data_IF_961368842074
#
_entry.id   IF_961368842074
#
_cell.length_a   1.000
_cell.length_b   1.000
_cell.length_c   1.000
_cell.angle_alpha   90.00
_cell.angle_beta   90.00
_cell.angle_gamma   90.00
#
_symmetry.space_group_name_H-M   'P 1'
#
loop_
_entity.id
_entity.type
_entity.pdbx_description
1 polymer ?
#
# COMPACT_ATOMS: atom_id res chain seq x y z
N UNK A 1 -9.42 25.12 19.05
CA UNK A 1 -10.41 24.72 19.39
C UNK A 1 -9.65 24.12 20.68
N UNK A 2 -10.11 23.76 22.09
CA UNK A 2 -10.01 23.45 23.09
C UNK A 2 -9.29 21.87 22.68
N UNK A 3 -8.62 20.89 23.91
CA UNK A 3 -7.97 19.41 23.25
C UNK A 3 -9.49 18.66 24.67
N UNK A 4 -10.00 17.67 23.42
CA UNK A 4 -11.07 17.02 23.86
C UNK A 4 -12.62 17.53 23.44
N UNK A 5 -12.97 18.37 22.19
CA UNK A 5 -14.11 18.61 21.75
C UNK A 5 -13.54 17.24 20.88
N UNK A 6 -15.16 16.80 20.81
CA UNK A 6 -14.91 15.84 19.19
C UNK A 6 -15.34 16.59 18.42
N UNK A 7 -14.74 16.16 17.28
CA UNK A 7 -14.74 16.40 16.01
C UNK A 7 -15.77 17.02 15.56
N UNK A 8 -16.02 18.14 14.45
CA UNK A 8 -18.08 18.81 13.92
C UNK A 8 -18.40 17.49 13.03
N UNK A 9 -19.37 17.55 12.71
CA UNK A 9 -19.61 16.63 11.67
C UNK A 9 -19.05 17.06 10.37
N UNK A 10 -18.53 18.83 10.30
CA UNK A 10 -18.01 18.85 8.61
C UNK A 10 -16.53 18.56 9.23
N UNK A 11 -15.94 18.11 10.00
CA UNK A 11 -14.70 17.97 10.30
C UNK A 11 -14.57 16.04 9.81
N UNK A 12 -15.71 15.58 10.50
CA UNK A 12 -15.88 14.38 9.90
C UNK A 12 -15.67 14.00 8.29
N UNK A 13 -16.81 14.43 7.54
CA UNK A 13 -16.81 14.50 6.19
C UNK A 13 -15.81 15.22 5.48
N UNK A 14 -15.13 16.19 6.06
CA UNK A 14 -13.82 16.97 5.25
C UNK A 14 -12.83 15.42 5.04
N UNK A 15 -12.81 15.14 6.05
CA UNK A 15 -11.60 14.14 6.58
C UNK A 15 -11.94 12.74 5.87
N UNK A 16 -13.33 12.02 6.06
CA UNK A 16 -13.67 11.11 5.03
C UNK A 16 -13.80 11.67 3.59
N UNK A 17 -13.84 12.49 3.16
CA UNK A 17 -13.09 12.94 2.01
C UNK A 17 -12.43 12.75 1.13
N UNK A 18 -11.35 13.34 2.39
CA UNK A 18 -9.88 13.21 2.40
C UNK A 18 -9.23 11.40 1.90
N UNK A 19 -9.95 10.96 2.68
CA UNK A 19 -9.32 9.75 2.89
C UNK A 19 -9.81 8.99 1.22
N UNK A 20 -10.85 9.03 1.20
CA UNK A 20 -11.22 8.93 -0.11
C UNK A 20 -10.49 8.84 -1.51
N UNK A 21 -10.59 10.55 -1.15
CA UNK A 21 -9.63 11.39 -2.66
C UNK A 21 -7.87 10.58 -2.66
N UNK A 22 -7.51 10.36 -1.49
CA UNK A 22 -6.11 9.48 -1.43
C UNK A 22 -5.97 7.70 -1.30
N UNK A 23 -7.11 7.64 -1.29
CA UNK A 23 -7.79 5.92 -1.55
C UNK A 23 -7.85 5.84 -2.84
N UNK A 24 -8.23 6.79 -3.89
CA UNK A 24 -8.94 6.50 -5.24
C UNK A 24 -7.51 6.74 -5.97
N UNK A 25 -6.92 7.90 -5.31
CA UNK A 25 -5.16 8.10 -6.35
C UNK A 25 -4.14 6.79 -5.78
N UNK A 26 -4.09 6.49 -4.69
CA UNK A 26 -3.24 5.53 -4.41
C UNK A 26 -3.93 3.49 -5.28
N UNK A 27 -4.95 3.79 -5.22
CA UNK A 27 -5.66 2.54 -6.15
C UNK A 27 -5.46 3.07 -7.52
N UNK A 28 -5.15 3.94 -8.21
CA UNK A 28 -4.79 4.11 -9.46
C UNK A 28 -3.31 4.04 -9.15
N UNK A 29 -2.50 4.40 -8.74
CA UNK A 29 -1.07 3.98 -8.82
C UNK A 29 -1.19 2.03 -8.68
N UNK A 30 -1.75 1.63 -8.25
CA UNK A 30 -1.22 0.30 -7.82
C UNK A 30 -1.05 -0.46 -9.41
N UNK A 31 -2.02 -0.18 -10.10
CA UNK A 31 -2.05 -1.18 -11.45
C UNK A 31 -0.35 -0.96 -12.14
N UNK A 32 0.47 -0.27 -12.36
CA UNK A 32 1.29 0.54 -12.54
C UNK A 32 2.87 -0.45 -11.65
N UNK A 33 2.67 0.00 -10.28
CA UNK A 33 3.46 -0.87 -9.34
C UNK A 33 3.63 -2.35 -9.65
N UNK A 34 2.31 -2.96 -9.54
CA UNK A 34 1.84 -4.38 -10.09
C UNK A 34 2.66 -4.93 -11.37
N UNK A 35 2.52 -4.39 -12.50
CA UNK A 35 3.24 -4.50 -13.70
C UNK A 35 4.84 -4.67 -13.21
N UNK A 36 5.04 -3.58 -12.56
CA UNK A 36 6.65 -3.28 -12.43
C UNK A 36 7.23 -4.42 -11.47
N UNK A 37 5.97 -4.62 -10.49
CA UNK A 37 6.53 -5.79 -9.76
C UNK A 37 6.99 -7.24 -10.77
N UNK A 38 5.75 -7.58 -11.24
CA UNK A 38 6.00 -8.48 -12.31
C UNK A 38 6.94 -8.48 -13.34
N UNK A 39 7.44 -7.73 -13.94
CA UNK A 39 8.76 -7.58 -14.68
C UNK A 39 9.90 -7.26 -13.69
N UNK A 40 9.86 -7.27 -12.65
CA UNK A 40 11.04 -7.36 -11.68
C UNK A 40 11.24 -8.78 -11.21
N UNK A 41 10.25 -9.47 -10.80
CA UNK A 41 10.04 -10.85 -10.07
C UNK A 41 10.41 -11.74 -11.42
N UNK A 42 10.61 -11.97 -12.56
CA UNK A 42 10.89 -12.41 -13.42
C UNK A 42 12.20 -12.17 -14.06
N UNK A 43 12.39 -10.87 -14.32
CA UNK A 43 13.93 -10.50 -14.51
C UNK A 43 14.89 -11.45 -12.68
N UNK A 44 14.51 -11.14 -12.01
CA UNK A 44 14.76 -11.93 -10.48
C UNK A 44 15.07 -13.31 -10.81
N UNK A 45 13.93 -14.17 -11.21
CA UNK A 45 14.24 -15.42 -10.95
C UNK A 45 15.01 -16.15 -12.45
N UNK A 46 15.83 -15.05 -13.48
CA UNK A 46 16.43 -15.75 -14.11
C UNK A 46 17.84 -15.00 -13.54
N UNK A 47 17.99 -14.58 -12.56
CA UNK A 47 19.14 -14.27 -11.89
C UNK A 47 20.23 -12.53 -12.84
N UNK A 48 18.79 -11.74 -13.35
CA UNK A 48 19.33 -10.41 -14.51
C UNK A 48 18.71 -9.07 -13.87
N UNK A 49 18.65 -9.58 -12.84
CA UNK A 49 18.82 -8.03 -11.19
C UNK A 49 20.00 -7.45 -10.74
N UNK A 50 20.76 -6.78 -11.74
CA UNK A 50 21.90 -5.97 -11.01
C UNK A 50 20.94 -5.08 -9.89
N UNK A 51 22.23 -4.42 -9.34
CA UNK A 51 22.01 -3.75 -7.73
C UNK A 51 21.26 -2.32 -8.09
N UNK A 52 21.08 -2.05 -9.32
CA UNK A 52 20.18 -0.68 -9.36
C UNK A 52 18.68 -0.90 -9.79
N UNK A 53 18.44 -2.57 -10.13
CA UNK A 53 17.27 -2.77 -10.55
C UNK A 53 17.09 -3.34 -9.16
N UNK A 54 17.60 -3.95 -8.04
CA UNK A 54 17.22 -4.44 -7.09
C UNK A 54 16.54 -3.51 -6.10
N UNK A 55 17.49 -2.23 -6.40
CA UNK A 55 16.87 -1.30 -5.47
C UNK A 55 16.01 -0.69 -5.92
N UNK A 56 15.20 -0.70 -7.30
CA UNK A 56 13.74 0.04 -7.79
C UNK A 56 13.31 -1.37 -7.61
N UNK A 57 13.00 -2.55 -7.82
CA UNK A 57 12.19 -3.88 -7.01
C UNK A 57 11.99 -3.50 -5.59
N UNK A 58 12.42 -3.29 -4.59
CA UNK A 58 12.29 -2.39 -3.30
C UNK A 58 11.94 -1.81 -2.92
N UNK A 59 11.61 -0.85 -4.26
CA UNK A 59 10.14 0.86 -4.19
C UNK A 59 9.64 0.58 -4.24
N UNK A 60 9.27 -0.37 -5.50
CA UNK A 60 8.00 -0.81 -6.13
C UNK A 60 7.57 -2.10 -5.10
N UNK A 61 8.21 -2.93 -4.19
CA UNK A 61 7.41 -3.33 -2.95
C UNK A 61 7.12 -2.70 -1.64
N UNK A 62 7.92 -1.70 -1.80
CA UNK A 62 7.65 -0.67 -0.82
C UNK A 62 6.36 -0.17 -0.98
N UNK A 63 5.87 0.81 -2.12
CA UNK A 63 4.73 1.33 -2.55
C UNK A 63 3.34 0.65 -2.46
N UNK A 64 3.81 -0.76 -2.95
CA UNK A 64 2.63 -2.01 -2.85
C UNK A 64 2.31 -1.90 -1.59
N UNK A 65 3.06 -2.36 -0.92
CA UNK A 65 2.87 -2.37 0.71
C UNK A 65 2.35 -1.27 1.55
N UNK A 66 2.92 0.24 1.19
CA UNK A 66 1.99 0.88 1.39
C UNK A 66 0.63 1.21 1.44
N UNK A 67 0.38 0.93 -0.13
CA UNK A 67 -1.31 0.99 -1.00
C UNK A 67 -1.90 0.11 -0.05
N UNK A 68 -1.75 -1.09 0.07
CA UNK A 68 -2.33 -2.24 0.79
C UNK A 68 -2.61 -1.87 2.61
N UNK A 69 -1.40 -1.30 2.78
CA UNK A 69 -1.35 -0.90 4.29
C UNK A 69 -2.51 0.34 4.56
N UNK A 70 -2.59 1.12 3.56
CA UNK A 70 -4.46 1.89 3.44
C UNK A 70 -5.20 1.03 3.52
N UNK A 71 -5.15 0.50 2.43
CA UNK A 71 -6.42 -0.17 2.28
C UNK A 71 -7.06 -1.20 3.29
N UNK A 72 -6.01 -1.76 4.17
CA UNK A 72 -5.71 -2.31 5.59
C UNK A 72 -6.63 -1.45 7.02
N UNK A 73 -6.00 -0.12 6.78
CA UNK A 73 -6.35 1.13 7.83
C UNK A 73 -7.73 1.23 7.53
N UNK A 74 -8.17 1.32 6.13
CA UNK A 74 -9.57 2.06 5.55
C UNK A 74 -10.56 1.08 5.70
N UNK A 75 -10.70 0.22 5.55
CA UNK A 75 -11.33 -1.29 5.70
C UNK A 75 -11.32 -1.82 7.11
N UNK A 76 -10.31 -1.39 8.22
CA UNK A 76 -10.22 -1.43 9.77
C UNK A 76 -11.17 -0.11 10.23
N UNK A 77 -11.13 1.06 9.43
CA UNK A 77 -12.39 2.12 9.87
C UNK A 77 -13.55 2.01 9.82
N UNK A 78 -13.70 1.50 8.71
CA UNK A 78 -15.28 0.98 8.32
C UNK A 78 -15.60 -0.40 8.76
N UNK A 79 -14.65 -0.85 9.84
CA UNK A 79 -15.28 -2.43 10.49
C UNK A 79 -15.44 -3.46 9.60
N UNK A 80 -14.91 -3.18 8.35
CA UNK A 80 -14.89 -4.94 7.44
C UNK A 80 -14.12 -5.36 8.02
N UNK A 81 -14.22 -6.37 8.70
CA UNK A 81 -12.90 -7.44 9.43
C UNK A 81 -12.35 -8.18 7.65
N UNK A 82 -13.56 -8.69 7.29
CA UNK A 82 -13.48 -9.37 5.84
C UNK A 82 -12.35 -8.82 4.94
N UNK A 83 -12.13 -7.23 4.76
CA UNK A 83 -11.67 -6.95 3.66
C UNK A 83 -10.37 -6.39 4.43
N UNK A 84 -9.97 -6.43 6.03
CA UNK A 84 -9.03 -5.79 6.47
C UNK A 84 -7.87 -6.98 6.05
N UNK A 85 -8.53 -8.53 6.77
CA UNK A 85 -7.50 -9.18 6.68
C UNK A 85 -6.81 -9.51 5.40
N UNK A 86 -8.06 -9.43 3.90
CA UNK A 86 -7.52 -9.48 3.00
C UNK A 86 -6.21 -8.73 2.76
N UNK A 87 -6.36 -7.37 2.89
CA UNK A 87 -5.45 -6.27 2.79
C UNK A 87 -4.14 -6.54 3.66
N UNK A 88 -4.60 -7.06 4.73
CA UNK A 88 -3.02 -7.73 5.90
C UNK A 88 -2.61 -8.59 5.15
N UNK A 89 -3.49 -9.34 4.30
CA UNK A 89 -2.26 -10.97 3.47
C UNK A 89 -1.12 -9.94 2.47
N UNK A 90 -2.07 -9.11 1.74
CA UNK A 90 -1.25 -8.50 0.33
C UNK A 90 -0.30 -7.72 1.01
N UNK A 91 -0.55 -6.83 1.99
CA UNK A 91 0.78 -6.16 3.00
C UNK A 91 1.71 -6.68 3.35
N UNK A 92 1.50 -8.10 3.84
CA UNK A 92 2.22 -8.83 3.97
C UNK A 92 3.28 -9.49 3.17
N UNK A 93 2.79 -9.85 1.99
CA UNK A 93 3.37 -10.21 0.36
C UNK A 93 3.95 -9.44 0.33
N UNK A 94 4.27 -8.04 -0.06
CA UNK A 94 5.18 -7.17 -0.52
C UNK A 94 5.87 -6.72 0.63
N UNK A 95 5.61 -6.82 1.62
CA UNK A 95 6.77 -6.54 3.05
C UNK A 95 7.73 -8.19 2.65
N UNK A 96 7.37 -9.29 2.64
CA UNK A 96 7.95 -10.40 2.89
C UNK A 96 8.53 -10.43 1.60
N UNK A 97 8.27 -9.76 0.18
CA UNK A 97 8.73 -10.03 -1.13
C UNK A 97 10.11 -8.44 -0.86
N UNK A 98 10.00 -7.28 -0.42
CA UNK A 98 10.97 -6.52 0.18
C UNK A 98 12.11 -7.09 0.91
N UNK A 99 11.92 -7.59 1.46
CA UNK A 99 12.77 -8.38 2.38
C UNK A 99 13.50 -9.27 1.87
N UNK A 100 13.07 -10.04 0.67
CA UNK A 100 13.86 -11.50 0.13
C UNK A 100 14.98 -10.76 -1.02
N UNK A 101 14.54 -9.56 -1.44
CA UNK A 101 15.40 -8.62 -2.11
C UNK A 101 16.94 -8.19 -1.19
N UNK A 102 17.83 -9.63 -1.37
CA UNK A 102 19.39 -9.10 -1.34
C UNK A 102 19.93 -7.89 -2.30
N UNK A 103 20.61 -6.77 -1.39
CA UNK A 103 21.43 -5.94 -1.92
C UNK A 103 22.90 -6.84 -3.27
#
# INVERSE_FOLDING_TARGET
TKPGTMASKEDVAKRDALDKEYGDTMDGAREPYLAAAGIFSERAEKGELEPRDKQQYKKVCGYLSDIYGFKKAMAGKAKNLTDKAKWEAEEKKWNDRYETIKN
#
